data_IF_001885864082
#
_entry.id   IF_001885864082
#
_cell.length_a   1.000
_cell.length_b   1.000
_cell.length_c   1.000
_cell.angle_alpha   90.00
_cell.angle_beta   90.00
_cell.angle_gamma   90.00
#
_symmetry.space_group_name_H-M   'P 1'
#
loop_
_entity.id
_entity.type
_entity.pdbx_description
1 polymer ?
#
# COMPACT_ATOMS: atom_id res chain seq x y z
N UNK A 1 -13.56 -26.17 3.33
CA UNK A 1 -13.13 -24.67 3.63
C UNK A 1 -14.63 -23.92 3.97
N UNK A 2 -14.89 -23.55 4.72
CA UNK A 2 -16.27 -22.61 4.48
C UNK A 2 -16.26 -21.38 4.05
N UNK A 3 -17.30 -21.32 2.86
CA UNK A 3 -17.17 -20.20 2.65
C UNK A 3 -17.25 -18.52 3.09
N UNK A 4 -16.22 -17.51 2.93
CA UNK A 4 -15.52 -16.64 3.88
C UNK A 4 -17.28 -15.93 3.72
N UNK A 5 -17.43 -15.50 4.66
CA UNK A 5 -18.62 -14.71 4.71
C UNK A 5 -18.22 -13.22 4.67
N UNK A 6 -17.28 -12.66 3.52
CA UNK A 6 -16.81 -11.80 3.08
C UNK A 6 -17.60 -11.16 2.04
N UNK A 7 -18.25 -9.49 2.54
CA UNK A 7 -19.10 -9.52 1.29
C UNK A 7 -18.21 -8.40 0.55
N UNK A 8 -17.06 -8.12 0.95
CA UNK A 8 -16.27 -7.54 -0.10
C UNK A 8 -14.33 -8.36 -0.46
N UNK A 9 -14.30 -8.00 -1.41
CA UNK A 9 -12.62 -7.75 -1.57
C UNK A 9 -12.04 -7.01 -1.92
N UNK A 10 -10.77 -6.23 -1.18
CA UNK A 10 -10.52 -5.43 -0.86
C UNK A 10 -9.25 -5.51 -1.37
N UNK A 11 -8.50 -4.71 -2.34
CA UNK A 11 -7.25 -4.82 -2.73
C UNK A 11 -6.34 -3.74 -2.10
N UNK A 12 -5.17 -3.71 -1.61
CA UNK A 12 -4.12 -2.62 -1.02
C UNK A 12 -3.05 -2.41 -1.41
N UNK A 13 -2.89 -1.33 -2.26
CA UNK A 13 -1.45 -1.23 -2.77
C UNK A 13 -0.37 -0.48 -1.30
N UNK A 14 0.34 -1.11 -0.99
CA UNK A 14 1.13 -0.50 0.28
C UNK A 14 2.53 0.15 -0.71
N UNK A 15 2.61 1.22 -1.23
CA UNK A 15 3.09 2.01 -2.21
C UNK A 15 4.50 2.70 -1.36
N UNK A 16 5.90 3.12 -1.92
CA UNK A 16 6.91 3.44 -1.42
C UNK A 16 6.51 5.03 -0.99
N UNK A 17 5.60 5.69 -2.14
CA UNK A 17 5.28 6.90 -2.10
C UNK A 17 3.98 7.42 -1.25
N UNK A 18 3.20 6.47 -2.14
CA UNK A 18 1.78 6.52 -1.58
C UNK A 18 1.14 4.89 -1.77
N UNK A 19 -0.08 5.01 -0.80
CA UNK A 19 -0.99 4.24 -0.56
C UNK A 19 -2.45 3.98 -1.54
N UNK A 20 -2.56 3.39 -1.94
CA UNK A 20 -4.11 3.13 -2.41
C UNK A 20 -5.20 1.87 -2.18
N UNK A 21 -6.39 2.26 -1.84
CA UNK A 21 -7.43 0.94 -1.06
C UNK A 21 -8.44 1.08 -2.39
N UNK A 22 -8.33 0.11 -3.17
CA UNK A 22 -9.49 -0.45 -3.75
C UNK A 22 -10.38 -1.54 -3.45
N UNK A 23 -12.01 -1.72 -4.46
CA UNK A 23 -12.47 -2.69 -3.52
C UNK A 23 -13.83 -3.17 -4.57
N UNK A 24 -14.39 -4.45 -4.07
CA UNK A 24 -15.50 -4.88 -5.08
C UNK A 24 -16.57 -5.43 -4.02
N UNK A 25 -17.56 -5.13 -4.29
CA UNK A 25 -18.65 -5.86 -3.50
C UNK A 25 -19.25 -7.06 -4.40
N UNK A 26 -18.67 -8.24 -3.63
CA UNK A 26 -20.02 -9.59 -4.26
C UNK A 26 -20.91 -9.28 -4.53
N UNK A 27 -21.62 -9.16 -3.79
CA UNK A 27 -22.97 -9.13 -4.29
C UNK A 27 -23.71 -7.81 -4.98
N UNK A 28 -22.70 -7.32 -5.74
CA UNK A 28 -23.04 -6.70 -7.13
C UNK A 28 -23.60 -7.39 -8.44
N UNK A 29 -24.47 -7.41 -8.97
CA UNK A 29 -24.75 -7.71 -10.07
C UNK A 29 -24.40 -7.43 -11.31
N UNK A 30 -23.92 -8.67 -12.24
CA UNK A 30 -23.12 -8.42 -13.68
C UNK A 30 -21.62 -8.68 -13.48
N UNK A 31 -20.84 -8.04 -14.01
CA UNK A 31 -19.35 -8.12 -14.00
C UNK A 31 -18.83 -7.28 -13.00
N UNK A 32 -18.55 -7.70 -11.79
CA UNK A 32 -17.53 -7.60 -10.82
C UNK A 32 -15.97 -6.78 -11.33
N UNK A 33 -15.83 -6.89 -12.35
CA UNK A 33 -14.19 -6.06 -12.64
C UNK A 33 -15.02 -5.13 -12.88
N UNK A 34 -16.04 -4.61 -13.48
CA UNK A 34 -16.69 -3.27 -13.82
C UNK A 34 -16.80 -2.40 -12.48
N UNK A 35 -16.74 -2.89 -11.22
CA UNK A 35 -17.54 -2.51 -9.83
C UNK A 35 -16.34 -2.54 -9.22
N UNK A 36 -15.20 -2.51 -9.86
CA UNK A 36 -14.29 -2.25 -8.98
C UNK A 36 -14.08 -0.73 -8.56
N UNK A 37 -14.02 -0.28 -7.17
CA UNK A 37 -13.97 1.05 -6.67
C UNK A 37 -12.89 1.76 -5.80
N UNK A 38 -12.38 2.50 -6.15
CA UNK A 38 -11.11 3.44 -5.36
C UNK A 38 -11.77 4.15 -4.13
N UNK A 39 -11.35 3.31 -2.81
CA UNK A 39 -11.67 3.85 -2.05
C UNK A 39 -11.04 5.72 -1.52
N UNK A 40 -12.25 6.67 -1.18
CA UNK A 40 -11.51 7.97 -0.77
C UNK A 40 -11.31 8.14 0.47
N UNK A 41 -9.84 7.83 0.87
CA UNK A 41 -9.35 7.93 2.39
C UNK A 41 -9.42 9.21 2.77
N UNK A 42 -10.30 9.52 3.81
CA UNK A 42 -10.42 10.46 4.48
C UNK A 42 -9.06 10.60 5.45
N UNK A 43 -8.40 11.87 5.43
CA UNK A 43 -6.97 12.39 5.80
C UNK A 43 -6.91 13.45 6.10
N UNK A 44 -6.04 14.18 7.36
CA UNK A 44 -5.94 15.51 7.31
C UNK A 44 -5.30 15.90 6.19
N UNK A 45 -5.61 17.20 5.93
CA UNK A 45 -4.84 17.98 4.68
C UNK A 45 -4.38 19.57 4.77
N UNK A 46 -4.64 19.48 6.30
CA UNK A 46 -4.60 20.93 7.17
C UNK A 46 -4.58 20.66 8.71
N UNK A 47 -3.82 20.96 9.44
CA UNK A 47 -4.53 20.68 11.42
C UNK A 47 -5.60 20.80 11.72
N UNK A 48 -6.69 19.98 11.78
CA UNK A 48 -7.88 20.05 12.29
C UNK A 48 -8.97 19.71 11.11
N UNK A 49 -8.50 19.58 9.57
CA UNK A 49 -8.79 19.73 8.78
C UNK A 49 -8.67 18.35 7.70
N UNK A 50 -9.96 17.77 7.33
CA UNK A 50 -9.65 16.50 6.58
C UNK A 50 -10.28 16.43 5.35
N UNK A 51 -10.17 15.91 4.67
CA UNK A 51 -10.45 15.72 2.86
C UNK A 51 -10.53 14.27 2.73
N UNK A 52 -11.41 13.80 1.87
CA UNK A 52 -11.41 12.61 1.03
C UNK A 52 -10.49 12.44 -0.04
N UNK A 53 -9.23 12.22 -0.29
CA UNK A 53 -8.42 11.57 -1.49
C UNK A 53 -8.14 9.97 -2.27
N UNK A 54 -7.87 10.10 -3.18
CA UNK A 54 -8.02 8.66 -3.46
C UNK A 54 -6.87 8.05 -3.12
N UNK A 55 -5.80 8.57 -2.63
CA UNK A 55 -4.48 8.65 -2.23
C UNK A 55 -3.98 8.73 -1.09
N UNK A 56 -3.21 7.60 0.00
CA UNK A 56 -3.12 7.97 1.09
C UNK A 56 -1.01 8.07 0.87
N UNK A 57 -0.59 9.63 0.93
CA UNK A 57 0.93 9.25 0.96
C UNK A 57 1.41 8.15 2.09
N UNK A 58 2.67 7.18 1.83
CA UNK A 58 3.40 6.64 2.85
C UNK A 58 3.82 7.40 3.47
N UNK A 59 3.60 8.63 4.01
CA UNK A 59 4.35 9.38 5.60
C UNK A 59 3.59 9.02 6.19
N UNK A 60 4.73 9.03 7.83
CA UNK A 60 4.33 9.41 8.95
C UNK A 60 4.99 10.50 9.40
N UNK A 61 3.99 11.26 10.40
CA UNK A 61 4.88 12.24 10.77
C UNK A 61 5.15 12.17 12.57
N UNK A 62 6.04 12.25 13.50
CA UNK A 62 5.97 12.01 14.84
C UNK A 62 6.19 13.08 15.59
N UNK A 63 5.06 13.80 16.02
CA UNK A 63 5.22 15.46 16.55
C UNK A 63 5.94 15.40 17.60
N UNK A 64 6.24 16.58 18.20
CA UNK A 64 6.50 16.86 19.29
C UNK A 64 5.48 17.04 20.68
N UNK A 65 6.16 16.75 21.59
CA UNK A 65 5.16 17.27 22.40
C UNK A 65 4.45 18.52 22.68
N UNK A 66 3.93 19.39 22.15
CA UNK A 66 2.70 20.27 21.95
C UNK A 66 3.29 21.56 21.08
N UNK A 67 3.81 20.57 20.22
CA UNK A 67 4.21 20.71 18.59
C UNK A 67 2.51 21.47 17.90
N UNK A 68 1.38 20.39 18.25
CA UNK A 68 0.23 20.50 17.44
C UNK A 68 -0.40 21.04 18.38
N UNK A 69 -1.63 21.54 18.34
CA UNK A 69 -3.20 22.45 18.91
C UNK A 69 -3.53 21.17 18.95
N UNK A 70 -4.27 21.11 20.55
CA UNK A 70 -4.95 20.41 20.50
C UNK A 70 -6.47 20.00 19.79
N UNK A 71 -6.78 18.70 19.13
CA UNK A 71 -7.76 18.23 18.12
C UNK A 71 -6.66 18.68 16.95
N UNK A 72 -6.03 19.25 16.57
CA UNK A 72 -4.72 19.18 15.13
C UNK A 72 -4.88 17.57 14.60
N UNK A 73 -5.02 17.01 15.01
CA UNK A 73 -4.73 15.39 14.76
C UNK A 73 -6.03 14.51 14.66
N UNK A 74 -7.17 14.92 15.07
CA UNK A 74 -8.55 14.64 14.84
C UNK A 74 -8.89 14.22 13.75
N UNK A 75 -9.17 12.64 13.31
CA UNK A 75 -9.81 11.92 12.31
C UNK A 75 -10.98 11.83 12.89
N UNK A 76 -11.83 11.63 11.58
CA UNK A 76 -13.55 10.80 11.98
C UNK A 76 -13.51 9.45 13.29
N UNK A 77 -12.68 8.53 13.33
CA UNK A 77 -12.55 7.52 13.69
C UNK A 77 -11.54 8.01 15.34
N UNK A 78 -11.33 9.17 15.75
CA UNK A 78 -10.37 9.75 16.81
C UNK A 78 -9.27 10.31 16.49
N UNK A 79 -8.41 10.76 17.44
CA UNK A 79 -7.03 10.73 17.25
C UNK A 79 -5.88 10.19 17.62
N UNK A 80 -5.06 10.20 16.75
CA UNK A 80 -3.23 9.38 16.52
C UNK A 80 -2.08 10.55 17.35
N UNK A 81 -1.92 9.89 18.25
CA UNK A 81 -0.01 10.39 18.53
C UNK A 81 0.59 10.97 16.98
N UNK A 82 0.49 9.73 16.04
CA UNK A 82 1.19 9.76 15.21
C UNK A 82 0.51 10.46 13.81
N UNK A 83 0.40 10.86 13.12
CA UNK A 83 -0.11 11.68 11.86
C UNK A 83 0.28 10.94 10.65
N UNK A 84 -0.60 10.51 10.07
CA UNK A 84 -0.02 9.79 8.46
C UNK A 84 -0.88 10.65 7.19
N UNK A 85 -0.20 10.32 6.32
CA UNK A 85 -1.21 10.93 5.03
C UNK A 85 -0.53 12.33 4.86
N UNK A 86 -1.18 13.28 4.55
CA UNK A 86 -1.03 14.38 3.35
C UNK A 86 -0.51 15.54 4.42
N UNK A 87 -0.93 15.48 5.86
CA UNK A 87 -0.87 16.01 6.76
C UNK A 87 0.99 15.95 7.53
N UNK A 88 1.08 15.13 7.59
CA UNK A 88 2.34 14.17 7.88
C UNK A 88 3.32 14.52 6.82
N UNK A 89 2.93 14.68 5.64
CA UNK A 89 3.90 14.99 4.11
C UNK A 89 4.26 16.72 4.38
N UNK A 90 3.03 17.29 4.66
CA UNK A 90 3.49 18.72 4.60
C UNK A 90 4.18 19.08 5.58
N UNK A 91 4.23 18.45 6.67
CA UNK A 91 4.88 18.50 8.05
C UNK A 91 6.40 18.37 8.11
N UNK A 92 6.38 17.41 7.66
CA UNK A 92 7.66 16.60 7.29
C UNK A 92 8.47 17.61 6.15
N UNK A 93 7.97 17.94 5.49
CA UNK A 93 8.46 19.54 4.63
C UNK A 93 9.37 20.15 5.35
N UNK A 94 8.51 20.60 6.38
CA UNK A 94 9.39 21.67 7.30
C UNK A 94 9.96 21.08 8.26
N UNK A 95 9.80 20.05 9.07
CA UNK A 95 10.29 19.24 9.85
C UNK A 95 11.43 18.11 9.56
N UNK A 96 11.89 17.69 8.47
CA UNK A 96 12.60 16.55 7.97
C UNK A 96 12.73 15.49 9.12
N UNK A 97 13.43 15.86 9.93
CA UNK A 97 13.86 14.85 11.30
C UNK A 97 12.84 14.07 12.06
N UNK A 98 11.35 14.12 11.98
CA UNK A 98 10.49 14.05 12.43
C UNK A 98 9.44 13.34 11.24
N UNK A 99 10.26 12.96 10.12
CA UNK A 99 9.15 12.60 9.39
C UNK A 99 9.51 11.24 8.55
N UNK A 100 8.84 10.14 8.72
CA UNK A 100 8.89 8.71 8.48
C UNK A 100 8.73 8.31 6.51
N UNK A 101 9.32 8.37 5.71
CA UNK A 101 8.99 8.66 4.37
C UNK A 101 9.91 7.09 4.18
N UNK A 102 8.96 6.66 2.77
CA UNK A 102 10.07 5.38 2.00
C UNK A 102 10.67 4.12 2.92
N UNK A 103 9.30 3.99 3.68
CA UNK A 103 9.45 2.57 4.45
C UNK A 103 9.30 1.33 4.24
N UNK A 104 8.49 1.04 3.11
CA UNK A 104 8.97 0.22 1.99
C UNK A 104 10.28 -0.17 1.28
N UNK A 105 11.03 0.82 0.76
CA UNK A 105 12.00 0.56 0.71
C UNK A 105 13.30 -0.10 1.54
N UNK A 106 13.13 0.66 2.91
CA UNK A 106 13.98 0.00 4.29
C UNK A 106 12.95 -1.00 4.54
N UNK A 107 11.96 -1.39 4.30
CA UNK A 107 11.54 -2.85 4.16
C UNK A 107 12.07 -4.36 3.64
N UNK A 108 12.46 -3.61 2.07
CA UNK A 108 13.30 -4.25 1.51
C UNK A 108 14.54 -4.25 1.37
N UNK A 109 15.67 -3.42 1.85
CA UNK A 109 16.79 -3.39 1.94
C UNK A 109 17.42 -4.48 3.36
N UNK A 110 18.15 -5.61 3.06
CA UNK A 110 18.79 -6.49 4.03
C UNK A 110 19.27 -5.73 4.65
N UNK A 111 20.32 -4.85 4.64
CA UNK A 111 21.48 -4.16 4.78
C UNK A 111 21.28 -4.20 6.42
N UNK A 112 19.55 -3.85 6.75
CA UNK A 112 19.74 -3.27 8.29
C UNK A 112 18.87 -4.01 9.48
N UNK A 113 18.82 -4.00 10.37
CA UNK A 113 17.50 -4.27 11.10
C UNK A 113 16.49 -3.66 10.53
N UNK A 114 15.66 -4.14 9.96
CA UNK A 114 13.80 -4.12 9.51
C UNK A 114 12.83 -3.47 10.81
N UNK A 115 13.40 -4.15 11.82
CA UNK A 115 12.69 -4.30 12.95
C UNK A 115 12.99 -3.35 14.20
N UNK A 116 14.21 -2.69 13.91
CA UNK A 116 14.59 -2.04 14.76
C UNK A 116 14.18 0.12 14.81
N UNK A 117 14.02 0.92 15.76
CA UNK A 117 14.22 1.84 15.74
C UNK A 117 14.64 3.08 14.57
N UNK A 118 14.39 2.94 13.11
CA UNK A 118 15.56 3.90 12.49
C UNK A 118 15.03 4.41 11.82
N UNK A 119 14.00 5.17 11.56
CA UNK A 119 13.26 5.99 10.89
C UNK A 119 12.31 6.94 11.84
N UNK A 120 12.51 8.30 11.38
CA UNK A 120 13.04 8.86 10.53
C UNK A 120 14.71 8.76 10.42
N UNK A 121 15.60 8.24 9.42
CA UNK A 121 16.74 8.29 9.09
C UNK A 121 17.83 9.68 9.38
N UNK A 122 18.81 9.25 10.07
CA UNK A 122 19.30 10.70 10.38
C UNK A 122 18.80 11.66 11.41
N UNK A 123 17.58 11.14 11.85
CA UNK A 123 16.84 11.89 12.52
C UNK A 123 17.46 12.59 14.24
N UNK A 124 17.66 13.57 14.30
CA UNK A 124 18.44 14.32 15.82
C UNK A 124 18.45 13.34 16.91
N UNK A 125 19.35 13.24 18.21
CA UNK A 125 19.17 12.58 19.56
C UNK A 125 17.59 13.61 19.93
N UNK A 126 17.03 12.48 20.65
CA UNK A 126 16.04 13.02 21.54
C UNK A 126 14.99 12.76 20.45
N UNK A 127 14.86 12.75 19.29
CA UNK A 127 13.74 12.30 17.97
C UNK A 127 13.50 11.18 17.79
N UNK A 128 11.44 10.96 18.45
CA UNK A 128 11.45 9.42 18.28
C UNK A 128 11.85 8.97 16.91
N UNK A 129 11.84 7.56 16.95
CA UNK A 129 11.77 6.60 15.95
C UNK A 129 11.10 5.33 15.94
N UNK A 130 10.87 4.93 15.14
CA UNK A 130 10.38 3.95 14.48
C UNK A 130 10.80 2.63 13.40
N UNK A 131 10.06 1.62 13.15
CA UNK A 131 10.47 0.57 12.66
C UNK A 131 9.84 0.97 10.91
N UNK A 132 10.62 -0.12 9.86
CA UNK A 132 9.89 0.05 8.62
C UNK A 132 8.61 -0.35 9.11
N UNK A 133 8.66 -1.85 9.43
CA UNK A 133 7.05 -2.35 10.23
C UNK A 133 6.29 -1.75 10.33
N UNK A 134 6.90 -0.88 11.75
CA UNK A 134 5.86 0.00 12.35
C UNK A 134 4.93 1.09 11.61
N UNK A 135 6.12 1.24 10.66
CA UNK A 135 5.60 3.00 10.21
C UNK A 135 4.73 2.19 8.84
N UNK A 136 4.84 0.78 8.45
CA UNK A 136 3.78 0.40 7.51
C UNK A 136 2.25 -0.52 8.01
N UNK A 137 2.39 -0.67 9.58
CA UNK A 137 1.83 -1.00 9.74
C UNK A 137 0.68 0.32 10.13
N UNK A 138 1.59 1.88 10.34
CA UNK A 138 0.71 2.87 10.97
C UNK A 138 0.14 3.34 9.38
N UNK A 139 0.48 2.85 7.98
CA UNK A 139 -0.05 3.49 6.89
C UNK A 139 -1.65 2.17 6.82
N UNK A 140 -1.16 0.88 7.02
CA UNK A 140 -1.98 0.26 6.67
C UNK A 140 -3.51 0.48 8.18
N UNK A 141 -2.89 0.52 9.08
CA UNK A 141 -4.09 0.77 9.68
C UNK A 141 -4.76 2.27 9.60
N UNK A 142 -4.48 3.11 9.06
CA UNK A 142 -5.05 4.70 8.81
C UNK A 142 -6.36 3.96 7.49
N UNK A 143 -5.67 2.81 6.56
CA UNK A 143 -6.03 2.60 5.62
C UNK A 143 -7.94 1.44 6.50
N UNK A 144 -6.99 0.99 7.33
CA UNK A 144 -8.16 0.16 7.78
C UNK A 144 -9.12 0.57 8.62
N UNK A 145 -9.45 2.01 9.36
CA UNK A 145 -9.59 3.14 10.40
C UNK A 145 -10.29 3.48 8.82
N UNK A 146 -10.53 3.78 8.02
CA UNK A 146 -10.92 4.17 6.76
C UNK A 146 -11.69 3.90 6.20
N UNK A 147 -11.88 2.69 5.91
CA UNK A 147 -12.53 1.30 5.64
C UNK A 147 -13.77 1.42 6.40
N UNK A 148 -13.35 0.91 7.93
CA UNK A 148 -14.13 0.86 8.67
C UNK A 148 -15.47 1.79 9.45
N UNK A 149 -14.72 2.97 8.58
CA UNK A 149 -15.61 4.07 9.21
C UNK A 149 -16.70 4.34 7.90
N UNK A 150 -16.08 4.07 6.69
CA UNK A 150 -17.02 3.91 5.80
C UNK A 150 -18.05 2.54 5.64
N UNK A 151 -17.77 1.72 5.88
CA UNK A 151 -17.86 0.34 5.99
C UNK A 151 -18.24 -0.21 7.15
N UNK A 152 -19.21 0.37 8.05
CA UNK A 152 -19.52 -0.09 9.56
C UNK A 152 -20.01 -1.56 9.73
N UNK A 153 -20.39 -1.65 8.82
CA UNK A 153 -21.84 -3.23 9.09
C UNK A 153 -20.54 -4.32 8.60
N UNK A 154 -19.47 -3.89 7.51
CA UNK A 154 -18.27 -4.90 7.22
C UNK A 154 -17.53 -4.34 7.51
N UNK A 155 -16.65 -4.38 8.60
CA UNK A 155 -15.34 -4.44 9.24
C UNK A 155 -13.88 -5.27 8.37
N UNK A 156 -13.25 -4.34 8.22
CA UNK A 156 -11.88 -4.73 7.13
C UNK A 156 -11.29 -6.31 7.38
N UNK A 157 -11.13 -6.31 9.09
CA UNK A 157 -10.51 -7.71 9.90
C UNK A 157 -11.18 -9.02 8.93
N UNK A 158 -12.76 -9.04 8.68
CA UNK A 158 -13.86 -9.95 8.36
C UNK A 158 -13.95 -10.10 6.34
N UNK A 159 -13.26 -9.38 5.61
CA UNK A 159 -12.79 -9.07 4.47
C UNK A 159 -12.17 -10.53 4.05
N UNK A 160 -11.82 -10.37 2.29
CA UNK A 160 -11.00 -10.81 2.03
C UNK A 160 -10.14 -9.46 1.72
N UNK A 161 -8.81 -9.71 2.12
CA UNK A 161 -7.74 -8.70 1.69
C UNK A 161 -6.93 -9.15 1.10
N UNK A 162 -6.19 -8.45 -0.02
CA UNK A 162 -5.31 -8.91 -1.22
C UNK A 162 -3.85 -7.16 -1.01
N UNK A 163 -3.07 -7.61 -0.86
CA UNK A 163 -1.97 -6.76 -0.55
C UNK A 163 -1.00 -6.96 -1.26
N UNK A 164 -0.49 -5.75 -2.27
CA UNK A 164 0.74 -5.63 -3.07
C UNK A 164 1.93 -5.57 -2.61
N UNK A 165 2.96 -6.55 -3.00
CA UNK A 165 4.20 -6.53 -2.93
C UNK A 165 5.32 -6.61 -3.89
N UNK A 166 6.99 -6.33 -3.56
CA UNK A 166 7.73 -5.87 -5.32
C UNK A 166 8.15 -7.52 -5.37
N UNK A 167 8.14 -7.59 -6.29
CA UNK A 167 8.78 -8.87 -6.87
C UNK A 167 10.17 -9.32 -6.56
N UNK A 168 10.89 -8.15 -5.94
CA UNK A 168 12.15 -8.06 -5.35
C UNK A 168 11.93 -8.48 -4.28
N UNK A 169 11.09 -8.32 -3.62
CA UNK A 169 11.23 -8.48 -2.48
C UNK A 169 11.34 -10.23 -1.76
N UNK A 170 12.41 -10.61 -0.64
CA UNK A 170 13.11 -11.38 -0.07
C UNK A 170 11.59 -12.40 1.16
N UNK A 171 11.63 -12.99 1.26
CA UNK A 171 10.86 -13.98 2.04
C UNK A 171 10.68 -13.51 2.99
N UNK A 172 11.18 -12.31 4.17
CA UNK A 172 11.81 -12.22 4.84
C UNK A 172 10.78 -10.48 5.12
N UNK A 173 11.16 -9.65 3.83
CA UNK A 173 10.64 -8.45 3.49
C UNK A 173 8.99 -9.10 3.42
N UNK A 174 8.36 -9.94 2.55
CA UNK A 174 6.86 -10.89 2.76
C UNK A 174 6.86 -10.96 4.18
N UNK A 175 7.41 -11.45 4.62
CA UNK A 175 6.88 -11.76 6.40
C UNK A 175 6.40 -10.46 7.39
N UNK A 176 7.64 -9.83 6.85
CA UNK A 176 7.59 -8.46 7.80
C UNK A 176 6.41 -7.43 7.11
N UNK A 177 6.01 -7.87 5.95
CA UNK A 177 4.98 -7.06 5.42
C UNK A 177 3.60 -7.79 5.93
N UNK A 178 3.61 -8.92 5.88
CA UNK A 178 2.46 -9.64 6.79
C UNK A 178 2.20 -9.24 7.91
N UNK A 179 3.66 -8.83 9.07
CA UNK A 179 3.37 -9.12 10.48
C UNK A 179 3.28 -7.36 10.42
N UNK A 180 3.16 -6.33 9.61
CA UNK A 180 2.72 -5.32 9.23
C UNK A 180 0.99 -5.07 9.57
N UNK A 181 0.47 -6.00 8.37
CA UNK A 181 -0.64 -5.75 8.26
C UNK A 181 -1.54 -6.48 9.18
N UNK A 182 -0.90 -7.93 9.79
CA UNK A 182 -1.62 -7.70 11.24
C UNK A 182 -1.23 -7.00 12.11
N UNK A 183 -0.52 -6.40 12.66
CA UNK A 183 -0.30 -5.18 14.17
C UNK A 183 -1.22 -4.05 13.25
N UNK A 184 -1.57 -3.98 11.98
CA UNK A 184 -3.16 -3.01 11.68
C UNK A 184 -4.64 -3.52 11.46
N UNK A 185 -4.93 -4.61 12.09
CA UNK A 185 -5.84 -5.61 11.88
C UNK A 185 -6.19 -6.17 10.71
N UNK A 186 -5.41 -6.60 10.25
CA UNK A 186 -5.79 -7.60 8.84
C UNK A 186 -5.35 -8.55 8.88
N UNK A 187 -7.11 -9.44 9.05
CA UNK A 187 -6.84 -10.82 9.39
C UNK A 187 -6.40 -11.76 8.08
N UNK A 188 -7.54 -11.80 7.59
CA UNK A 188 -7.07 -12.67 6.24
C UNK A 188 -6.57 -11.60 4.70
N UNK A 189 -5.70 -11.98 4.77
CA UNK A 189 -4.89 -11.90 3.96
C UNK A 189 -3.86 -12.63 2.61
N UNK A 190 -4.34 -12.32 1.45
CA UNK A 190 -3.69 -12.53 0.29
C UNK A 190 -2.39 -11.73 -0.21
N UNK A 191 -1.24 -12.38 -0.35
CA UNK A 191 -0.10 -10.93 -0.74
C UNK A 191 0.35 -11.40 -2.40
N UNK A 192 0.00 -10.33 -3.28
CA UNK A 192 0.02 -10.40 -4.67
C UNK A 192 1.31 -9.90 -5.52
N UNK A 193 2.22 -10.35 -6.04
CA UNK A 193 2.90 -9.20 -6.59
C UNK A 193 2.79 -7.68 -7.60
N UNK A 194 3.72 -7.16 -6.76
CA UNK A 194 3.10 -5.65 -7.83
C UNK A 194 3.13 -6.01 -9.54
N UNK A 195 3.54 -6.37 -10.17
CA UNK A 195 3.82 -6.58 -11.44
C UNK A 195 2.53 -7.66 -12.29
N UNK A 196 2.12 -8.50 -11.10
CA UNK A 196 1.54 -9.53 -11.59
C UNK A 196 -0.25 -8.68 -11.08
N UNK A 197 -0.27 -7.78 -10.21
CA UNK A 197 -1.54 -6.76 -10.01
C UNK A 197 -1.61 -5.88 -11.26
N UNK A 198 -0.34 -5.29 -11.61
CA UNK A 198 -0.34 -4.35 -12.93
C UNK A 198 -0.90 -5.36 -14.00
N UNK A 199 -0.54 -6.43 -14.37
CA UNK A 199 -1.25 -7.14 -15.17
C UNK A 199 -2.66 -7.44 -15.03
N UNK A 200 -3.05 -8.18 -13.91
CA UNK A 200 -4.12 -8.23 -13.77
C UNK A 200 -5.21 -7.24 -14.08
N UNK A 201 -4.95 -5.87 -13.78
CA UNK A 201 -5.44 -4.77 -14.11
C UNK A 201 -5.77 -4.02 -15.64
N UNK A 202 -4.44 -4.53 -16.42
CA UNK A 202 -4.60 -4.99 -17.53
C UNK A 202 -5.17 -5.38 -18.53
N UNK A 203 -5.04 -6.80 -17.89
CA UNK A 203 -6.24 -7.93 -18.42
C UNK A 203 -7.17 -7.95 -18.32
N UNK A 204 -8.08 -7.35 -17.27
CA UNK A 204 -9.80 -6.90 -17.04
C UNK A 204 -10.23 -5.60 -17.89
N UNK A 205 -9.16 -4.91 -18.15
CA UNK A 205 -9.48 -3.81 -19.07
C UNK A 205 -9.02 -4.02 -20.60
N UNK A 206 -8.97 -5.48 -20.81
CA UNK A 206 -8.79 -5.92 -22.00
C UNK A 206 -9.73 -7.50 -22.01
N UNK A 207 -10.69 -7.57 -21.13
CA UNK A 207 -11.23 -8.56 -21.18
C UNK A 207 -12.07 -8.36 -22.19
N UNK A 208 -12.34 -9.95 -22.96
CA UNK A 208 -12.79 -10.37 -24.16
C UNK A 208 -11.77 -10.05 -25.41
N UNK A 209 -10.85 -9.19 -25.16
CA UNK A 209 -9.94 -9.35 -26.52
C UNK A 209 -8.37 -9.30 -26.14
N UNK A 210 -8.40 -9.60 -24.81
CA UNK A 210 -7.11 -10.26 -23.97
C UNK A 210 -6.23 -10.86 -25.13
N UNK A 211 -6.81 -12.16 -25.71
CA UNK A 211 -5.96 -13.23 -26.62
C UNK A 211 -5.57 -12.17 -27.68
N UNK A 212 -6.57 -10.78 -28.45
CA UNK A 212 -6.15 -9.93 -29.39
C UNK A 212 -4.80 -9.37 -28.96
N UNK A 213 -5.35 -8.58 -27.68
CA UNK A 213 -3.85 -7.59 -26.98
C UNK A 213 -2.54 -8.11 -26.85
N UNK A 214 -2.73 -9.26 -26.38
CA UNK A 214 -1.49 -9.95 -25.96
C UNK A 214 -1.22 -10.69 -27.50
N UNK A 215 -1.75 -11.02 -29.02
CA UNK A 215 -1.50 -11.76 -29.59
C UNK A 215 -0.52 -12.80 -29.73
N UNK A 216 0.85 -12.85 -30.65
CA UNK A 216 1.79 -13.92 -30.49
C UNK A 216 3.07 -13.78 -29.09
N UNK A 217 2.68 -12.41 -28.44
CA UNK A 217 4.00 -12.41 -27.24
C UNK A 217 3.40 -12.70 -25.79
N UNK A 218 4.10 -13.70 -25.41
CA UNK A 218 3.59 -14.45 -24.21
C UNK A 218 4.59 -13.71 -23.11
N UNK A 219 5.64 -12.79 -23.67
CA UNK A 219 6.24 -12.43 -22.55
C UNK A 219 6.08 -10.63 -22.34
N UNK A 220 6.32 -10.45 -20.85
CA UNK A 220 5.72 -9.19 -20.38
C UNK A 220 6.96 -8.52 -19.70
N UNK A 221 7.24 -7.42 -20.06
CA UNK A 221 8.21 -6.44 -19.43
C UNK A 221 7.12 -5.55 -18.51
N UNK A 222 6.95 -5.80 -16.88
CA UNK A 222 6.21 -4.77 -16.35
C UNK A 222 7.65 -3.94 -16.06
N UNK A 223 7.32 -2.48 -16.35
CA UNK A 223 8.55 -1.80 -15.03
C UNK A 223 7.81 -0.79 -14.61
N UNK A 224 8.26 -0.76 -13.05
CA UNK A 224 6.96 -0.37 -12.37
C UNK A 224 8.03 0.61 -11.75
N UNK A 225 7.82 2.43 -11.96
CA UNK A 225 8.89 3.44 -11.41
C UNK A 225 8.07 4.01 -10.69
N UNK A 226 8.13 3.81 -9.79
CA UNK A 226 7.13 4.70 -8.41
C UNK A 226 8.15 5.71 -8.00
N UNK A 227 7.87 6.36 -6.89
CA UNK A 227 8.58 7.68 -6.35
C UNK A 227 10.19 7.58 -5.80
N UNK A 228 10.01 6.20 -5.21
CA UNK A 228 11.89 5.76 -4.46
C UNK A 228 12.06 5.02 -5.07
N UNK A 229 11.69 4.22 -6.16
CA UNK A 229 11.76 2.08 -6.94
C UNK A 229 11.48 2.26 -7.76
N UNK A 230 12.37 1.73 -8.52
CA UNK A 230 12.20 0.95 -9.93
C UNK A 230 12.30 -0.34 -10.10
N UNK A 231 11.03 -1.26 -10.40
CA UNK A 231 11.48 -2.30 -10.25
C UNK A 231 10.70 -2.85 -11.73
N UNK A 232 12.17 -3.42 -12.26
CA UNK A 232 11.78 -4.05 -13.89
C UNK A 232 11.25 -5.77 -13.84
N UNK A 233 10.23 -6.21 -14.23
CA UNK A 233 10.12 -7.53 -13.93
C UNK A 233 9.39 -8.56 -15.36
N UNK A 234 10.38 -9.04 -15.67
CA UNK A 234 9.54 -9.90 -16.94
C UNK A 234 8.63 -11.46 -16.21
N UNK A 235 7.67 -11.06 -16.81
CA UNK A 235 6.47 -12.19 -16.72
C UNK A 235 6.18 -13.03 -17.87
N UNK A 236 6.01 -14.39 -17.86
CA UNK A 236 4.94 -14.88 -18.67
C UNK A 236 3.79 -15.19 -18.81
N UNK A 237 2.56 -14.63 -19.34
CA UNK A 237 1.10 -14.86 -19.34
C UNK A 237 1.06 -15.91 -20.49
N UNK A 238 0.37 -16.89 -20.24
CA UNK A 238 -0.28 -18.05 -20.97
C UNK A 238 -1.79 -18.27 -20.33
N UNK A 239 -2.52 -18.06 -21.60
CA UNK A 239 -3.60 -18.13 -21.48
C UNK A 239 -4.49 -19.46 -21.70
N UNK A 240 -5.19 -19.35 -20.41
CA UNK A 240 -5.65 -20.96 -20.08
C UNK A 240 -7.20 -20.64 -19.99
N UNK A 241 -7.81 -21.67 -20.04
CA UNK A 241 -9.46 -22.05 -19.38
C UNK A 241 -9.68 -21.67 -18.14
N UNK A 242 -10.26 -20.63 -17.99
CA UNK A 242 -10.06 -19.91 -16.53
C UNK A 242 -9.20 -18.41 -16.53
N UNK A 243 -8.57 -18.28 -17.59
CA UNK A 243 -8.19 -16.90 -17.48
C UNK A 243 -6.45 -16.65 -17.61
N UNK A 244 -5.80 -15.40 -17.83
CA UNK A 244 -3.92 -15.44 -17.69
C UNK A 244 -3.69 -15.98 -16.67
N UNK A 245 -2.57 -17.27 -17.09
CA UNK A 245 -2.09 -17.80 -15.99
C UNK A 245 -0.32 -17.32 -16.17
N UNK A 246 0.17 -16.13 -14.91
CA UNK A 246 1.15 -15.46 -14.83
C UNK A 246 2.48 -16.28 -14.48
N UNK A 247 4.14 -16.42 -15.02
CA UNK A 247 4.48 -16.64 -14.33
C UNK A 247 5.84 -15.94 -14.25
N UNK A 248 6.65 -15.60 -13.16
CA UNK A 248 7.55 -14.70 -13.08
C UNK A 248 8.96 -15.43 -14.22
N UNK A 249 9.39 -14.83 -14.77
CA UNK A 249 10.63 -14.97 -15.58
C UNK A 249 12.00 -14.56 -15.28
N UNK A 250 12.21 -13.58 -14.85
CA UNK A 250 13.28 -12.82 -14.17
C UNK A 250 12.74 -11.40 -13.50
N UNK A 251 12.99 -10.89 -12.52
CA UNK A 251 13.17 -9.85 -11.56
C UNK A 251 14.70 -9.24 -11.70
N UNK A 252 14.28 -7.99 -12.23
CA UNK A 252 15.69 -6.58 -11.87
C UNK A 252 15.89 -6.67 -10.52
N UNK A 253 17.45 -5.96 -10.33
CA UNK A 253 17.63 -5.58 -9.19
C UNK A 253 16.39 -4.60 -8.45
N UNK A 254 16.57 -4.37 -7.25
CA UNK A 254 15.63 -3.42 -6.42
C UNK A 254 16.54 -2.31 -6.60
N UNK A 255 15.93 -0.96 -7.90
CA UNK A 255 16.96 -0.02 -7.98
C UNK A 255 16.33 1.18 -6.90
N UNK A 256 16.99 2.09 -6.54
CA UNK A 256 16.38 2.88 -5.43
C UNK A 256 16.57 4.29 -6.42
N UNK A 257 15.82 4.45 -7.29
CA UNK A 257 15.52 5.22 -8.43
C UNK A 257 14.21 5.18 -8.62
N UNK A 258 13.60 6.79 -8.40
CA UNK A 258 12.22 7.12 -8.76
C UNK A 258 12.03 8.59 -9.47
N UNK A 259 10.74 9.02 -8.84
CA UNK A 259 10.18 10.04 -9.17
C UNK A 259 11.12 11.22 -8.32
N UNK A 260 10.71 11.01 -6.97
CA UNK A 260 11.66 11.43 -5.51
C UNK A 260 13.38 11.58 -6.32
N UNK A 261 13.90 11.06 -7.22
CA UNK A 261 15.26 11.38 -7.47
C UNK A 261 15.31 11.99 -8.84
N UNK A 262 14.28 12.54 -9.30
CA UNK A 262 14.19 13.28 -10.40
C UNK A 262 14.05 15.04 -10.29
N UNK A 263 13.00 15.13 -9.04
CA UNK A 263 12.69 16.59 -8.75
C UNK A 263 13.44 17.54 -7.89
#
# INVERSE_FOLDING_TARGET
MKPSNARYIVGIDLGTTNCALAYVDLDAEGDLAAHIRDLQVPQLVAPGETAQQRLLPSNAYLPGDQELPAGATKLPWGERPTVVGELAKLRGARVPGRMVSSAKSWLSHAGVDRTAAILPWGAPEGVPRISPVDASALYLAHLEDAWNHRFPDAPLSEQEVVLTVPASFDEVARELTVRAAREAGLGKLTLVEEPQAAFYDWAAKHRGKLDKALGNNRLILVVDVGGGTTDLTLISADLKDGGPVLKRIAVGDHILLGGDNMD
#
